data_IF_068744157670
#
_entry.id   IF_068744157670
#
_cell.length_a   1.000
_cell.length_b   1.000
_cell.length_c   1.000
_cell.angle_alpha   90.00
_cell.angle_beta   90.00
_cell.angle_gamma   90.00
#
_symmetry.space_group_name_H-M   'P 1'
#
loop_
_entity.id
_entity.type
_entity.pdbx_description
1 polymer ?
#
# COMPACT_ATOMS: atom_id res chain seq x y z
N UNK A 1 -7.82 -10.22 18.67
CA UNK A 1 -7.48 -10.02 20.25
C UNK A 1 -7.63 -8.08 20.58
N UNK A 2 -6.48 -7.91 19.70
CA UNK A 2 -6.29 -6.49 19.75
C UNK A 2 -8.16 -5.91 19.75
N UNK A 3 -8.48 -6.21 18.35
CA UNK A 3 -9.81 -5.83 17.90
C UNK A 3 -11.41 -6.09 19.18
N UNK A 4 -10.98 -7.07 19.56
CA UNK A 4 -11.89 -7.35 21.28
C UNK A 4 -11.50 -6.88 22.22
N UNK A 5 -10.74 -6.29 22.53
CA UNK A 5 -10.05 -5.57 23.45
C UNK A 5 -9.96 -3.57 23.53
N UNK A 6 -10.67 -3.52 22.00
CA UNK A 6 -10.83 -2.07 21.66
C UNK A 6 -12.11 -1.64 21.80
N UNK A 7 -13.12 -2.71 22.11
CA UNK A 7 -14.56 -2.90 21.64
C UNK A 7 -14.75 -2.63 19.98
N UNK A 8 -13.55 -2.26 18.94
CA UNK A 8 -13.77 -2.23 17.92
C UNK A 8 -14.33 -3.39 16.68
N UNK A 9 -15.30 -3.20 16.24
CA UNK A 9 -15.71 -4.52 15.62
C UNK A 9 -15.69 -4.21 14.17
N UNK A 10 -14.58 -5.44 14.13
CA UNK A 10 -13.66 -5.81 12.38
C UNK A 10 -15.36 -6.37 11.66
N UNK A 11 -15.25 -5.88 10.42
CA UNK A 11 -15.95 -6.32 9.49
C UNK A 11 -15.29 -6.85 8.25
N UNK A 12 -15.70 -8.37 8.22
CA UNK A 12 -15.06 -8.85 6.99
C UNK A 12 -15.34 -8.70 5.71
N UNK A 13 -14.36 -8.30 4.74
CA UNK A 13 -14.17 -7.96 3.30
C UNK A 13 -14.20 -9.35 2.86
N UNK A 14 -14.80 -9.33 1.44
CA UNK A 14 -14.99 -10.00 0.51
C UNK A 14 -14.87 -9.56 -0.75
N UNK A 15 -13.74 -10.07 -1.27
CA UNK A 15 -12.99 -9.53 -2.68
C UNK A 15 -13.45 -9.92 -3.36
N UNK A 16 -14.38 -10.70 -3.92
CA UNK A 16 -15.00 -11.64 -4.76
C UNK A 16 -16.67 -10.72 -4.80
N UNK A 17 -16.63 -9.89 -4.07
CA UNK A 17 -17.90 -8.77 -4.30
C UNK A 17 -17.44 -7.51 -5.06
N UNK A 18 -17.61 -7.46 -5.88
CA UNK A 18 -16.43 -6.65 -6.62
C UNK A 18 -17.01 -6.43 -8.00
N UNK A 19 -17.15 -5.13 -8.80
CA UNK A 19 -17.80 -5.20 -10.21
C UNK A 19 -17.13 -3.89 -10.69
N UNK A 20 -16.09 -5.12 -11.88
CA UNK A 20 -15.28 -4.03 -13.18
C UNK A 20 -16.35 -3.61 -14.31
N UNK A 21 -15.61 -2.28 -14.34
CA UNK A 21 -15.93 -1.57 -15.73
C UNK A 21 -14.35 -1.40 -16.86
N UNK A 22 -15.32 -1.55 -17.90
CA UNK A 22 -14.11 -1.00 -18.61
C UNK A 22 -13.44 0.50 -18.78
N UNK A 23 -12.97 0.79 -19.76
CA UNK A 23 -12.79 1.93 -19.78
C UNK A 23 -13.39 3.34 -20.76
N UNK A 24 -14.55 2.83 -20.95
CA UNK A 24 -16.32 3.73 -21.69
C UNK A 24 -17.06 3.19 -20.78
N UNK A 25 -16.78 2.62 -19.44
CA UNK A 25 -17.56 2.53 -18.51
C UNK A 25 -18.88 1.45 -18.44
N UNK A 26 -18.51 0.45 -19.13
CA UNK A 26 -19.59 -0.32 -19.24
C UNK A 26 -18.98 -1.80 -18.49
N UNK A 27 -20.19 -2.22 -17.67
CA UNK A 27 -19.69 -3.57 -16.77
C UNK A 27 -19.17 -4.66 -17.04
N UNK A 28 -18.25 -5.30 -16.97
CA UNK A 28 -17.55 -6.74 -17.58
C UNK A 28 -18.48 -7.53 -16.57
N UNK A 29 -18.47 -8.59 -17.47
CA UNK A 29 -19.44 -9.37 -17.04
C UNK A 29 -18.51 -10.86 -16.48
N UNK A 30 -19.06 -11.68 -15.32
CA UNK A 30 -18.57 -12.35 -14.61
C UNK A 30 -17.79 -13.50 -15.03
N UNK A 31 -18.39 -13.48 -16.24
CA UNK A 31 -17.64 -14.34 -17.12
C UNK A 31 -16.16 -14.54 -17.38
N UNK A 32 -15.83 -12.84 -17.03
CA UNK A 32 -14.36 -12.31 -17.82
C UNK A 32 -13.34 -11.86 -16.74
N UNK A 33 -14.45 -11.58 -15.59
CA UNK A 33 -13.80 -11.37 -14.03
C UNK A 33 -13.19 -13.27 -13.54
N UNK A 34 -13.83 -13.41 -13.37
CA UNK A 34 -13.59 -15.39 -12.29
C UNK A 34 -12.64 -16.04 -12.84
N UNK A 35 -11.95 -15.79 -14.38
CA UNK A 35 -11.02 -16.69 -14.58
C UNK A 35 -9.77 -15.74 -13.92
N UNK A 36 -9.56 -14.57 -13.98
CA UNK A 36 -8.20 -13.91 -14.03
C UNK A 36 -7.47 -14.64 -12.66
N UNK A 37 -8.37 -14.92 -11.13
CA UNK A 37 -7.08 -15.45 -10.54
C UNK A 37 -6.98 -16.60 -10.87
N UNK A 38 -7.09 -17.22 -11.55
CA UNK A 38 -6.30 -18.48 -11.95
C UNK A 38 -5.49 -18.25 -12.89
N UNK A 39 -5.96 -17.59 -14.03
CA UNK A 39 -5.22 -17.02 -15.21
C UNK A 39 -3.94 -16.37 -14.03
N UNK A 40 -3.41 -15.87 -13.25
CA UNK A 40 -2.91 -14.56 -12.65
C UNK A 40 -1.96 -16.02 -11.99
N UNK A 41 -2.58 -17.13 -11.16
CA UNK A 41 -2.16 -18.10 -10.29
C UNK A 41 -1.16 -18.84 -11.43
N UNK A 42 -1.64 -19.95 -12.29
CA UNK A 42 -1.15 -20.58 -13.13
C UNK A 42 0.16 -19.48 -14.25
N UNK A 43 0.34 -18.26 -14.10
CA UNK A 43 1.11 -17.88 -14.55
C UNK A 43 2.43 -17.23 -13.86
N UNK A 44 1.99 -17.31 -12.21
CA UNK A 44 2.94 -16.78 -11.28
C UNK A 44 3.07 -18.29 -10.59
N UNK A 45 2.66 -19.28 -10.82
CA UNK A 45 3.33 -21.08 -10.64
C UNK A 45 4.39 -21.39 -11.52
N UNK A 46 4.16 -20.89 -13.07
CA UNK A 46 5.15 -21.29 -14.36
C UNK A 46 6.31 -20.49 -14.15
N UNK A 47 6.31 -18.92 -13.20
CA UNK A 47 7.57 -17.97 -13.02
C UNK A 47 8.27 -19.15 -11.90
N UNK A 48 7.61 -19.38 -10.73
CA UNK A 48 7.95 -20.00 -9.65
C UNK A 48 9.06 -21.25 -10.17
N UNK A 49 8.22 -22.20 -11.04
CA UNK A 49 9.28 -23.09 -11.97
C UNK A 49 10.37 -23.05 -12.00
N UNK A 50 11.04 -21.93 -12.64
CA UNK A 50 12.44 -21.11 -13.49
C UNK A 50 13.03 -20.37 -12.64
N UNK A 51 12.38 -19.53 -11.80
CA UNK A 51 13.06 -18.50 -11.06
C UNK A 51 13.51 -19.12 -9.79
N UNK A 52 15.06 -18.21 -9.76
CA UNK A 52 15.67 -18.50 -8.16
C UNK A 52 16.03 -17.49 -8.03
N UNK A 53 16.70 -17.55 -6.67
CA UNK A 53 18.03 -16.47 -6.05
C UNK A 53 19.09 -15.86 -7.49
N UNK A 54 19.75 -17.33 -7.85
CA UNK A 54 20.78 -16.74 -9.36
C UNK A 54 20.42 -16.55 -10.35
N UNK A 55 19.37 -16.39 -10.95
CA UNK A 55 18.42 -15.83 -11.55
C UNK A 55 17.69 -14.99 -11.84
N UNK A 56 17.23 -14.26 -10.29
CA UNK A 56 16.15 -13.19 -10.02
C UNK A 56 16.55 -12.04 -11.37
N UNK A 57 15.16 -11.56 -11.37
CA UNK A 57 14.93 -10.44 -12.31
C UNK A 57 13.51 -10.12 -12.10
N UNK A 58 13.43 -8.51 -12.70
CA UNK A 58 11.48 -8.12 -12.26
C UNK A 58 11.17 -9.09 -12.72
N UNK A 59 9.56 -9.08 -11.71
CA UNK A 59 8.35 -9.97 -12.21
C UNK A 59 7.39 -9.75 -13.42
N UNK A 60 7.61 -8.52 -14.30
CA UNK A 60 7.35 -8.29 -15.53
C UNK A 60 8.08 -8.71 -16.68
N UNK A 61 9.54 -8.51 -16.35
CA UNK A 61 10.34 -9.46 -17.47
C UNK A 61 10.12 -10.97 -17.68
N UNK A 62 9.87 -11.56 -16.01
CA UNK A 62 9.84 -12.91 -15.69
C UNK A 62 8.23 -13.03 -16.50
N UNK A 63 6.86 -12.73 -16.42
CA UNK A 63 5.88 -12.87 -17.15
C UNK A 63 6.01 -12.69 -18.70
N UNK A 64 6.89 -11.52 -19.27
CA UNK A 64 7.35 -11.90 -20.87
C UNK A 64 7.89 -12.80 -21.14
N UNK A 65 9.03 -13.13 -20.28
CA UNK A 65 9.26 -14.70 -20.74
C UNK A 65 8.20 -16.13 -20.80
N UNK A 66 7.57 -15.99 -19.61
CA UNK A 66 6.84 -17.29 -19.84
C UNK A 66 5.60 -17.42 -20.61
N UNK A 67 5.02 -16.00 -20.81
CA UNK A 67 3.65 -15.52 -21.94
C UNK A 67 4.07 -13.94 -22.49
N UNK A 68 4.76 -14.03 -23.92
CA UNK A 68 4.93 -13.14 -24.45
C UNK A 68 3.90 -12.14 -24.56
N UNK A 69 3.78 -11.09 -24.81
CA UNK A 69 2.44 -10.38 -24.86
C UNK A 69 1.35 -10.26 -23.30
N UNK A 70 1.66 -11.33 -22.66
CA UNK A 70 0.07 -11.10 -21.56
C UNK A 70 0.08 -9.66 -20.87
N UNK A 71 1.43 -8.86 -20.89
CA UNK A 71 1.39 -7.33 -20.19
C UNK A 71 1.16 -6.55 -21.05
N UNK A 72 0.16 -7.05 -22.64
CA UNK A 72 -0.15 -6.35 -23.52
C UNK A 72 -1.95 -6.73 -23.34
N UNK A 73 -2.35 -7.82 -22.41
CA UNK A 73 -3.81 -7.92 -22.24
C UNK A 73 -4.37 -7.15 -21.19
N UNK A 74 -4.83 -6.10 -21.54
CA UNK A 74 -5.71 -4.85 -20.71
C UNK A 74 -6.06 -5.62 -19.16
N UNK A 75 -6.51 -6.85 -19.03
CA UNK A 75 -7.34 -7.68 -18.39
C UNK A 75 -6.47 -8.26 -16.85
N UNK A 76 -5.04 -8.78 -17.32
CA UNK A 76 -3.88 -9.28 -17.06
C UNK A 76 -3.40 -8.40 -16.37
N UNK A 77 -2.86 -7.28 -16.69
CA UNK A 77 -2.54 -5.57 -16.77
C UNK A 77 -3.20 -5.40 -15.03
N UNK A 78 -4.58 -4.90 -15.49
CA UNK A 78 -5.76 -4.89 -13.97
C UNK A 78 -5.35 -5.43 -13.19
N UNK A 79 -5.37 -7.13 -13.55
CA UNK A 79 -5.36 -7.96 -11.77
C UNK A 79 -4.10 -7.79 -11.37
N UNK A 80 -2.86 -8.58 -12.12
CA UNK A 80 -1.33 -7.47 -11.90
C UNK A 80 -1.53 -6.39 -10.73
N UNK A 81 -1.97 -4.98 -11.34
CA UNK A 81 -1.89 -3.88 -10.78
C UNK A 81 -2.92 -3.99 -8.98
N UNK A 82 -4.18 -4.93 -9.70
CA UNK A 82 -4.96 -4.50 -8.45
C UNK A 82 -4.59 -5.52 -7.57
N UNK A 83 -4.40 -6.75 -7.52
CA UNK A 83 -3.69 -7.68 -7.09
C UNK A 83 -2.14 -8.30 -6.03
N UNK A 84 -1.41 -8.03 -7.16
CA UNK A 84 -0.30 -7.85 -6.79
C UNK A 84 0.43 -6.69 -6.73
N UNK A 85 0.20 -5.50 -7.10
CA UNK A 85 1.19 -4.34 -6.90
C UNK A 85 0.60 -3.83 -6.12
N UNK A 86 -0.98 -3.72 -5.27
CA UNK A 86 -1.74 -3.26 -4.37
C UNK A 86 -0.86 -4.11 -2.57
N UNK A 87 -0.63 -5.29 -2.84
CA UNK A 87 -0.50 -6.28 -2.08
C UNK A 87 0.84 -5.60 -1.31
N UNK A 88 1.56 -5.58 -2.49
CA UNK A 88 3.66 -5.44 -2.38
C UNK A 88 3.80 -4.01 -2.20
N UNK A 89 2.98 -2.84 -2.48
CA UNK A 89 3.16 -1.59 -2.94
C UNK A 89 4.41 -1.40 -3.58
N UNK A 90 5.11 -2.59 -4.69
CA UNK A 90 6.22 -2.03 -5.56
C UNK A 90 5.55 -2.32 -7.32
N UNK A 91 5.97 -1.87 -8.05
CA UNK A 91 5.76 -1.88 -9.46
C UNK A 91 5.99 -3.74 -10.05
N UNK A 92 5.54 -4.10 -10.57
CA UNK A 92 6.08 -5.61 -10.94
C UNK A 92 6.77 -5.50 -12.28
N UNK A 93 7.58 -4.10 -12.28
CA UNK A 93 8.81 -3.76 -13.12
C UNK A 93 9.90 -3.60 -12.27
N UNK A 94 9.66 -3.64 -10.94
CA UNK A 94 10.67 -3.57 -9.81
C UNK A 94 10.89 -4.63 -8.93
N UNK A 95 9.66 -4.99 -8.88
CA UNK A 95 9.51 -6.68 -7.89
C UNK A 95 10.37 -7.82 -8.59
N UNK A 96 10.97 -8.52 -7.30
CA UNK A 96 11.37 -9.53 -7.43
C UNK A 96 10.42 -10.58 -7.78
N UNK A 97 11.21 -11.61 -9.41
CA UNK A 97 10.47 -12.63 -9.43
C UNK A 97 10.19 -13.96 -8.53
N UNK A 98 11.49 -13.57 -7.65
CA UNK A 98 12.39 -14.73 -7.20
C UNK A 98 11.32 -14.78 -6.46
N UNK A 99 11.26 -13.75 -5.16
CA UNK A 99 10.74 -13.25 -3.78
C UNK A 99 9.70 -12.47 -3.42
N UNK A 100 9.03 -12.22 -4.68
CA UNK A 100 8.06 -10.43 -4.46
C UNK A 100 6.78 -11.09 -3.52
N UNK A 101 6.39 -12.63 -3.07
CA UNK A 101 5.56 -13.47 -2.25
C UNK A 101 6.20 -14.69 -1.66
N UNK A 102 6.96 -13.78 -1.03
CA UNK A 102 8.36 -14.63 -0.06
C UNK A 102 7.49 -14.32 1.67
N UNK A 103 6.81 -13.70 1.26
CA UNK A 103 6.01 -13.44 2.94
C UNK A 103 5.23 -14.13 3.43
N UNK A 104 5.05 -14.95 4.48
CA UNK A 104 3.63 -15.94 4.91
C UNK A 104 2.61 -14.53 5.41
N UNK A 105 1.30 -15.28 4.71
CA UNK A 105 0.10 -14.74 5.31
C UNK A 105 -0.42 -15.46 6.58
N UNK A 106 -1.43 -14.31 7.21
CA UNK A 106 -1.51 -14.34 8.53
C UNK A 106 -2.64 -15.21 8.39
N UNK A 107 -3.39 -16.25 8.69
CA UNK A 107 -4.89 -17.11 8.14
C UNK A 107 -5.91 -16.21 8.91
N UNK A 108 -7.27 -16.01 8.31
CA UNK A 108 -7.89 -15.62 8.71
C UNK A 108 -8.21 -14.29 7.80
N UNK A 109 -9.50 -14.17 7.66
CA UNK A 109 -10.20 -13.10 6.53
C UNK A 109 -9.77 -12.01 6.53
N UNK A 110 -9.77 -11.02 5.99
CA UNK A 110 -9.40 -9.59 6.03
C UNK A 110 -10.48 -8.56 6.60
N UNK A 111 -10.04 -7.67 7.10
CA UNK A 111 -11.00 -6.91 7.80
C UNK A 111 -11.33 -5.57 7.71
N UNK A 112 -12.38 -4.63 7.46
CA UNK A 112 -12.00 -3.12 7.71
C UNK A 112 -12.41 -2.58 9.19
N UNK A 113 -12.09 -2.15 9.88
CA UNK A 113 -12.32 -1.36 11.08
C UNK A 113 -12.91 0.03 10.49
N UNK A 114 -14.40 0.17 10.72
CA UNK A 114 -14.64 1.50 10.94
C UNK A 114 -14.64 2.34 11.39
N UNK A 115 -13.91 1.95 13.06
CA UNK A 115 -13.76 2.84 13.87
C UNK A 115 -12.36 3.51 13.79
N UNK A 116 -11.27 3.16 12.58
CA UNK A 116 -10.49 3.51 12.69
C UNK A 116 -9.26 2.47 13.21
N UNK A 117 -7.81 2.46 12.37
CA UNK A 117 -7.04 1.57 13.00
C UNK A 117 -6.35 2.32 14.80
N UNK A 118 -6.58 3.30 15.25
CA UNK A 118 -6.61 4.08 15.84
C UNK A 118 -6.90 3.31 17.21
N UNK A 119 -8.34 3.04 17.29
CA UNK A 119 -9.15 2.73 18.12
C UNK A 119 -8.45 0.62 18.57
N UNK A 120 -7.59 0.26 18.08
CA UNK A 120 -7.25 -0.91 18.67
C UNK A 120 -5.86 -0.48 18.73
N UNK A 121 -5.26 0.56 18.76
CA UNK A 121 -3.82 1.09 19.52
C UNK A 121 -4.36 1.37 21.22
N UNK A 122 -5.12 1.85 21.32
CA UNK A 122 -5.48 2.33 22.74
C UNK A 122 -5.42 1.55 23.81
N UNK A 123 -5.83 0.17 24.21
CA UNK A 123 -5.68 -0.83 25.17
C UNK A 123 -4.50 -0.78 25.04
N UNK A 124 -3.27 -0.97 23.91
CA UNK A 124 -1.68 -1.14 24.40
C UNK A 124 -1.44 0.55 24.50
N UNK A 125 -1.20 1.50 24.40
CA UNK A 125 -1.28 2.52 24.96
C UNK A 125 -1.65 3.29 26.00
N UNK A 126 -2.41 2.27 26.58
CA UNK A 126 -3.22 2.77 27.76
C UNK A 126 -1.63 2.48 28.93
N UNK A 127 -1.70 3.34 30.16
CA UNK A 127 -0.57 3.92 31.34
C UNK A 127 0.87 4.00 30.26
N UNK A 128 0.81 3.65 29.23
CA UNK A 128 1.99 4.40 28.58
C UNK A 128 2.91 5.60 28.57
N UNK A 129 3.70 6.42 28.98
CA UNK A 129 4.14 7.78 28.54
C UNK A 129 4.41 8.31 27.39
N UNK A 130 3.45 8.38 26.78
CA UNK A 130 3.68 8.42 24.80
C UNK A 130 3.35 10.55 25.12
N UNK A 131 4.93 10.70 24.31
CA UNK A 131 5.01 12.30 24.07
C UNK A 131 4.66 12.22 22.54
N UNK A 132 3.82 12.63 22.46
CA UNK A 132 3.74 12.94 21.02
C UNK A 132 4.45 14.62 20.92
N UNK A 133 4.70 14.77 19.15
CA UNK A 133 5.32 16.19 18.95
C UNK A 133 6.62 16.52 19.19
N UNK A 134 7.42 15.01 19.58
CA UNK A 134 8.85 14.87 20.31
C UNK A 134 9.67 14.31 18.93
N UNK A 135 10.06 15.26 17.84
CA UNK A 135 10.21 14.55 16.48
C UNK A 135 11.99 14.41 16.78
N UNK A 136 12.18 13.12 17.07
CA UNK A 136 13.81 12.59 17.27
C UNK A 136 14.58 12.99 16.35
N UNK A 137 15.70 13.71 16.26
CA UNK A 137 16.73 14.40 15.44
C UNK A 137 17.93 13.64 15.49
N UNK A 138 17.97 13.07 16.73
CA UNK A 138 19.35 12.32 17.23
C UNK A 138 19.59 11.01 17.92
N UNK A 139 20.28 10.13 17.80
CA UNK A 139 20.20 9.12 19.27
C UNK A 139 21.83 9.07 18.90
N UNK A 140 22.03 9.35 20.23
CA UNK A 140 23.51 8.86 20.65
C UNK A 140 23.56 8.09 21.72
N UNK A 141 24.73 7.16 21.41
CA UNK A 141 24.71 5.44 22.51
C UNK A 141 26.27 5.38 22.43
N UNK A 142 26.80 4.82 23.55
CA UNK A 142 27.64 4.35 23.86
C UNK A 142 27.93 3.13 24.93
N UNK A 143 28.61 2.49 25.51
CA UNK A 143 28.75 1.74 26.75
C UNK A 143 27.59 2.22 28.12
N UNK A 144 27.53 3.47 28.05
CA UNK A 144 27.15 3.91 29.33
C UNK A 144 25.52 3.99 29.32
N UNK A 145 25.29 4.18 28.00
CA UNK A 145 23.66 3.89 27.79
C UNK A 145 23.27 4.78 26.73
N UNK A 146 22.03 5.28 26.14
CA UNK A 146 21.85 5.76 25.35
C UNK A 146 21.19 7.60 25.60
N UNK A 147 21.65 8.51 24.53
CA UNK A 147 20.77 10.12 24.55
C UNK A 147 20.42 10.37 23.29
N UNK A 148 18.93 10.39 23.43
CA UNK A 148 17.85 11.11 22.56
C UNK A 148 17.12 12.46 22.39
N UNK A 149 18.37 13.21 21.67
CA UNK A 149 17.79 14.84 20.86
C UNK A 149 16.77 14.32 20.40
N UNK A 150 15.17 15.44 20.61
CA UNK A 150 14.13 15.42 19.67
C UNK A 150 13.80 17.31 19.97
N UNK A 151 13.24 17.56 18.76
CA UNK A 151 12.85 19.16 18.92
C UNK A 151 12.04 19.54 20.11
N UNK A 152 12.27 18.95 21.20
CA UNK A 152 10.99 19.54 22.76
C UNK A 152 11.88 19.13 23.91
N UNK A 153 13.42 18.88 23.54
CA UNK A 153 14.28 18.37 24.58
C UNK A 153 14.83 16.54 24.43
N UNK A 154 15.92 16.37 25.58
CA UNK A 154 16.71 15.48 25.28
C UNK A 154 16.33 14.54 26.54
N UNK A 155 16.30 13.10 25.99
CA UNK A 155 16.14 11.67 26.83
C UNK A 155 17.08 11.08 27.29
N UNK A 156 17.39 10.43 28.29
CA UNK A 156 18.11 9.20 28.41
C UNK A 156 17.86 7.91 29.13
N UNK A 157 18.92 7.25 28.51
CA UNK A 157 18.09 5.43 29.18
C UNK A 157 19.07 4.92 28.93
N UNK A 158 19.03 3.62 29.28
CA UNK A 158 20.04 2.24 29.04
C UNK A 158 19.53 1.84 28.21
N UNK A 159 18.60 1.54 27.39
CA UNK A 159 18.52 1.16 26.10
C UNK A 159 17.17 1.71 25.52
N UNK A 160 17.48 1.66 23.93
CA UNK A 160 16.14 2.27 23.40
C UNK A 160 15.99 1.28 22.06
N UNK A 161 14.68 1.00 21.82
CA UNK A 161 13.80 0.28 20.50
C UNK A 161 13.75 1.22 19.54
N UNK A 162 14.27 1.15 18.75
CA UNK A 162 14.48 2.13 17.29
C UNK A 162 13.20 1.28 16.18
N UNK A 163 12.01 2.06 15.94
CA UNK A 163 10.91 1.21 14.97
C UNK A 163 10.70 2.50 14.09
N UNK A 164 11.73 3.16 13.49
CA UNK A 164 11.24 4.53 12.56
C UNK A 164 11.45 3.66 11.35
N UNK A 165 10.13 3.96 10.63
CA UNK A 165 10.02 3.08 8.86
C UNK A 165 11.32 3.62 8.19
N UNK A 166 11.23 2.43 7.31
CA UNK A 166 12.31 2.58 6.78
C UNK A 166 12.39 3.33 5.37
N UNK A 167 11.76 4.32 5.53
CA UNK A 167 11.92 5.41 4.50
C UNK A 167 12.58 6.54 5.06
N UNK A 168 12.01 6.77 6.56
CA UNK A 168 13.12 7.33 7.31
C UNK A 168 14.11 7.76 7.78
N UNK A 169 14.67 5.75 7.59
CA UNK A 169 16.11 5.34 7.26
C UNK A 169 16.65 5.63 6.75
N UNK A 170 16.03 5.96 5.41
CA UNK A 170 16.90 6.10 4.07
C UNK A 170 17.15 7.36 3.63
N UNK A 171 16.10 8.47 3.94
CA UNK A 171 16.35 10.04 3.88
C UNK A 171 17.26 10.23 4.96
N UNK A 172 18.08 9.35 5.77
CA UNK A 172 18.87 9.92 7.52
C UNK A 172 18.68 11.14 7.94
N UNK A 173 17.27 11.37 7.53
CA UNK A 173 16.58 12.66 9.02
C UNK A 173 16.93 12.78 10.44
N UNK A 174 17.30 11.30 10.86
CA UNK A 174 17.51 11.03 12.21
C UNK A 174 19.22 11.03 12.55
N UNK A 175 19.69 11.75 12.89
CA UNK A 175 21.53 10.95 13.21
C UNK A 175 21.59 10.08 14.17
N UNK A 176 22.84 9.37 13.68
CA UNK A 176 23.15 8.08 14.75
C UNK A 176 24.30 8.23 15.25
N UNK A 177 24.98 8.37 16.48
CA UNK A 177 26.45 8.70 16.95
C UNK A 177 26.80 8.07 18.64
N UNK A 178 27.11 6.73 17.92
CA UNK A 178 28.17 6.66 16.39
C UNK A 178 27.42 6.39 15.36
N UNK A 179 27.33 6.29 14.07
CA UNK A 179 26.87 6.13 12.82
C UNK A 179 26.37 4.56 12.85
N UNK A 180 24.96 3.99 12.54
CA UNK A 180 25.02 2.75 12.08
C UNK A 180 25.84 1.88 11.58
N UNK A 181 25.31 0.46 11.80
CA UNK A 181 26.88 -0.41 11.05
C UNK A 181 26.81 -0.65 9.50
N UNK A 182 28.06 -0.28 9.06
CA UNK A 182 27.69 -0.08 7.28
C UNK A 182 27.28 -1.07 6.79
N UNK A 183 26.87 -2.15 7.02
CA UNK A 183 26.57 -3.55 6.73
C UNK A 183 24.90 -3.34 7.19
N UNK A 184 24.19 -2.60 7.90
CA UNK A 184 22.60 -2.16 8.40
C UNK A 184 22.36 -1.07 7.46
N UNK A 185 23.31 -0.25 6.98
CA UNK A 185 23.19 0.73 6.05
C UNK A 185 22.85 0.64 4.34
N UNK A 186 23.74 -0.56 4.47
CA UNK A 186 23.42 -1.05 2.91
C UNK A 186 22.30 -1.82 2.73
N UNK A 187 21.93 -2.53 3.39
CA UNK A 187 20.53 -3.33 3.46
C UNK A 187 19.41 -1.69 3.32
N UNK A 188 19.41 -1.10 4.41
CA UNK A 188 18.52 0.04 4.36
C UNK A 188 18.22 0.62 3.00
N UNK A 189 19.59 0.89 2.36
CA UNK A 189 19.89 1.49 1.02
C UNK A 189 18.97 0.62 -0.26
N UNK A 190 19.37 -0.90 0.33
CA UNK A 190 18.92 -1.75 -0.97
C UNK A 190 17.53 -1.95 -0.87
N UNK A 191 16.65 -2.13 -0.07
CA UNK A 191 15.09 -2.23 0.29
C UNK A 191 14.72 -1.20 -0.46
N UNK A 192 13.66 -1.41 -1.34
CA UNK A 192 12.91 -0.41 -1.89
C UNK A 192 11.37 0.06 -1.14
N UNK A 193 11.07 1.07 -1.34
CA UNK A 193 10.10 2.19 -0.76
C UNK A 193 9.16 2.11 -1.63
N UNK A 194 7.91 1.20 -1.78
CA UNK A 194 6.88 1.67 -2.57
C UNK A 194 5.75 2.97 -2.21
N UNK A 195 4.50 3.12 -3.09
CA UNK A 195 3.95 3.89 -2.53
C UNK A 195 3.10 3.46 -3.74
N UNK A 196 1.41 4.11 -2.40
CA UNK A 196 -0.29 3.74 -2.89
C UNK A 196 -0.49 4.34 -2.37
N UNK A 197 -1.25 5.50 -3.50
CA UNK A 197 -2.42 7.21 -3.17
C UNK A 197 -3.99 6.32 -2.86
N UNK A 198 -3.72 6.94 -2.04
CA UNK A 198 -5.91 6.69 -1.64
C UNK A 198 -6.26 8.50 -2.02
N UNK A 199 -7.39 8.25 -2.59
CA UNK A 199 -8.41 9.47 -2.68
C UNK A 199 -9.69 8.98 -1.78
N UNK A 200 -9.88 9.72 -0.56
CA UNK A 200 -11.33 9.66 0.01
C UNK A 200 -12.51 11.07 -0.50
N UNK A 201 -13.16 10.38 -1.25
CA UNK A 201 -14.34 11.30 -1.50
C UNK A 201 -15.61 10.80 -0.98
N UNK A 202 -16.27 12.32 -0.12
CA UNK A 202 -17.22 11.74 0.71
C UNK A 202 -18.26 12.81 -0.45
N UNK A 203 -19.24 11.94 -0.43
CA UNK A 203 -20.69 12.14 -1.62
C UNK A 203 -21.85 12.55 0.15
N UNK A 204 -22.55 13.37 -0.80
CA UNK A 204 -24.15 13.91 -0.21
C UNK A 204 -25.07 12.54 -0.16
N UNK A 205 -25.01 11.59 -0.84
CA UNK A 205 -25.94 10.64 -1.45
C UNK A 205 -25.11 9.62 -2.29
N UNK A 206 -25.22 8.44 -2.19
CA UNK A 206 -24.11 7.36 -2.51
C UNK A 206 -25.46 6.62 -3.79
N UNK A 207 -24.75 7.26 -5.12
CA UNK A 207 -24.71 6.92 -6.55
C UNK A 207 -24.50 5.76 -7.17
N UNK A 208 -23.97 4.96 -6.27
CA UNK A 208 -23.25 3.77 -6.88
C UNK A 208 -24.13 2.59 -6.12
N UNK A 209 -24.41 1.06 -6.29
CA UNK A 209 -24.93 -0.15 -5.43
C UNK A 209 -24.23 -0.09 -3.80
N UNK A 210 -24.59 0.35 -2.89
CA UNK A 210 -23.81 0.50 -1.44
C UNK A 210 -23.56 -1.31 -1.31
N UNK A 211 -23.90 -2.47 -1.40
CA UNK A 211 -24.20 -3.58 -1.23
C UNK A 211 -22.45 -4.05 -1.47
N UNK A 212 -22.36 -3.73 -2.96
CA UNK A 212 -20.60 -3.66 -3.34
C UNK A 212 -19.29 -3.28 -2.92
N UNK A 213 -18.83 -4.08 -2.50
CA UNK A 213 -17.43 -3.64 -2.02
C UNK A 213 -16.48 -2.92 -2.43
N UNK A 214 -16.42 -3.47 -4.03
CA UNK A 214 -15.25 -2.94 -4.96
C UNK A 214 -15.95 -2.71 -5.84
N UNK A 215 -15.18 -1.96 -6.56
CA UNK A 215 -15.07 -1.29 -8.18
C UNK A 215 -13.58 -1.27 -8.80
N UNK A 216 -14.24 -2.12 -9.91
CA UNK A 216 -12.81 -2.31 -10.53
C UNK A 216 -12.53 -1.38 -11.66
N UNK A 217 -11.69 -0.52 -12.54
CA UNK A 217 -11.77 0.56 -13.54
C UNK A 217 -10.45 -0.28 -14.43
N UNK A 218 -10.94 -0.37 -15.74
CA UNK A 218 -10.00 -0.72 -16.66
C UNK A 218 -9.21 0.95 -17.58
N UNK A 219 -8.05 1.05 -16.54
CA UNK A 219 -7.20 2.54 -16.97
C UNK A 219 -6.24 2.64 -17.78
N UNK A 220 -6.46 3.26 -19.24
CA UNK A 220 -5.29 3.02 -20.11
C UNK A 220 -3.72 3.11 -19.49
N UNK A 221 -3.62 4.09 -18.50
CA UNK A 221 -2.21 4.22 -17.37
C UNK A 221 -2.65 3.21 -16.44
N UNK A 222 -1.44 2.19 -16.55
CA UNK A 222 -1.23 1.39 -15.22
C UNK A 222 -1.32 2.19 -14.01
N UNK A 223 -1.85 1.58 -13.04
CA UNK A 223 -1.86 2.35 -11.55
C UNK A 223 -2.95 3.43 -11.60
N UNK A 224 -3.15 3.79 -12.78
CA UNK A 224 -4.16 5.38 -12.26
C UNK A 224 -5.32 4.75 -12.10
N UNK A 225 -6.02 4.67 -10.90
CA UNK A 225 -7.29 4.51 -10.12
C UNK A 225 -7.87 2.71 -10.57
N UNK A 226 -7.12 2.05 -10.86
CA UNK A 226 -7.71 1.04 -11.05
C UNK A 226 -8.70 0.75 -10.21
N UNK A 227 -8.90 0.65 -8.80
CA UNK A 227 -9.76 -0.01 -7.98
C UNK A 227 -10.44 0.94 -6.84
N UNK A 228 -11.86 0.87 -6.57
CA UNK A 228 -12.59 1.69 -5.49
C UNK A 228 -13.03 0.66 -4.45
N UNK A 229 -13.12 1.23 -3.19
CA UNK A 229 -13.02 0.65 -1.93
C UNK A 229 -14.45 1.33 -1.39
N UNK A 230 -15.67 1.14 -1.51
CA UNK A 230 -16.95 1.69 -1.44
C UNK A 230 -16.92 1.23 0.58
N UNK A 231 -16.65 2.53 1.19
CA UNK A 231 -16.75 2.37 2.20
C UNK A 231 -18.17 2.29 3.02
N UNK A 232 -19.39 2.59 2.10
CA UNK A 232 -20.78 2.32 2.43
C UNK A 232 -21.22 1.42 2.82
N UNK A 233 -20.17 0.30 2.31
CA UNK A 233 -20.63 -1.55 2.51
C UNK A 233 -20.53 -1.79 3.44
N UNK A 234 -19.44 -0.64 4.39
CA UNK A 234 -18.87 -1.19 5.86
C UNK A 234 -19.44 -0.23 7.07
N UNK A 235 -19.79 0.85 6.52
CA UNK A 235 -20.99 2.12 7.48
C UNK A 235 -21.62 3.14 7.01
N UNK A 236 -22.44 3.60 7.53
CA UNK A 236 -22.97 4.49 7.66
C UNK A 236 -22.66 6.02 6.75
N UNK A 237 -21.53 5.74 5.61
CA UNK A 237 -20.79 6.64 5.46
C UNK A 237 -20.86 6.37 3.83
N UNK A 238 -21.22 7.58 2.92
CA UNK A 238 -20.98 7.95 1.56
C UNK A 238 -19.65 7.90 0.76
N UNK A 239 -19.06 6.91 1.41
CA UNK A 239 -17.41 7.56 0.81
C UNK A 239 -17.09 6.10 0.05
N UNK A 240 -16.50 6.98 -1.08
CA UNK A 240 -15.97 5.80 -1.91
C UNK A 240 -14.25 6.28 -2.15
N UNK A 241 -13.42 5.28 -1.72
CA UNK A 241 -11.62 5.51 -2.08
C UNK A 241 -10.99 5.31 -3.14
N UNK A 242 -11.05 5.74 -3.99
CA UNK A 242 -10.13 5.40 -5.11
C UNK A 242 -9.06 5.18 -4.75
N UNK A 243 -7.77 3.97 -5.51
CA UNK A 243 -6.71 3.62 -5.04
C UNK A 243 -5.60 3.67 -6.07
N UNK A 244 -4.38 4.21 -6.00
CA UNK A 244 -3.22 4.27 -7.15
C UNK A 244 -2.06 3.40 -6.89
N UNK A 245 -1.30 2.75 -7.69
CA UNK A 245 -0.69 1.18 -7.32
C UNK A 245 0.52 1.55 -8.17
N UNK A 246 1.62 0.65 -8.22
CA UNK A 246 2.94 0.91 -8.89
C UNK A 246 3.48 2.00 -9.10
N UNK A 247 3.87 2.36 -10.47
CA UNK A 247 4.53 3.78 -10.49
C UNK A 247 3.52 4.83 -10.30
N UNK A 248 2.55 4.62 -10.77
CA UNK A 248 1.96 5.88 -10.79
C UNK A 248 1.37 7.00 -9.54
N UNK A 249 1.51 6.32 -8.17
CA UNK A 249 1.53 7.09 -7.44
C UNK A 249 2.71 8.43 -7.38
N UNK A 250 3.59 8.14 -7.78
CA UNK A 250 4.93 8.79 -7.42
C UNK A 250 4.71 10.17 -7.95
N UNK A 251 3.86 9.93 -9.15
CA UNK A 251 3.67 11.24 -10.49
C UNK A 251 2.17 12.30 -9.83
N UNK A 252 1.38 11.50 -9.39
CA UNK A 252 -0.17 11.65 -8.90
C UNK A 252 0.42 12.77 -7.55
N UNK A 253 1.39 12.07 -6.44
CA UNK A 253 1.81 13.15 -5.24
C UNK A 253 2.28 14.27 -5.20
N UNK A 254 2.61 14.23 -6.71
CA UNK A 254 2.86 16.14 -7.34
C UNK A 254 2.01 16.94 -7.42
N UNK A 255 1.27 16.48 -7.53
CA UNK A 255 0.08 17.49 -8.11
C UNK A 255 -1.12 17.69 -7.27
N UNK A 256 -1.64 19.22 -7.71
CA UNK A 256 -2.59 19.54 -6.28
C UNK A 256 -3.91 19.13 -6.43
N UNK A 257 -4.69 18.88 -5.47
CA UNK A 257 -5.56 18.10 -5.06
C UNK A 257 -6.61 18.02 -6.21
N UNK A 258 -6.94 19.39 -6.31
CA UNK A 258 -8.58 19.69 -7.33
C UNK A 258 -8.12 19.09 -8.57
N UNK A 259 -6.34 18.98 -9.13
CA UNK A 259 -6.67 18.04 -10.32
C UNK A 259 -6.70 16.95 -9.92
N UNK A 260 -5.86 16.26 -9.08
CA UNK A 260 -6.65 14.63 -8.82
C UNK A 260 -8.06 14.27 -8.54
N UNK A 261 -8.97 14.90 -7.53
CA UNK A 261 -9.92 15.03 -7.79
C UNK A 261 -10.71 15.36 -9.22
N UNK A 262 -10.69 15.92 -10.02
CA UNK A 262 -10.90 16.30 -11.30
C UNK A 262 -10.87 14.77 -11.74
N UNK A 263 -9.43 14.15 -11.76
CA UNK A 263 -9.70 13.41 -12.91
C UNK A 263 -10.03 11.70 -12.10
N UNK A 264 -10.32 11.58 -10.67
CA UNK A 264 -10.73 11.15 -10.16
C UNK A 264 -12.42 10.94 -10.51
N UNK A 265 -12.83 12.13 -10.43
CA UNK A 265 -14.40 12.22 -10.34
C UNK A 265 -14.39 11.73 -12.08
N UNK A 266 -13.57 12.20 -13.05
CA UNK A 266 -14.12 11.61 -14.80
C UNK A 266 -14.12 10.51 -15.14
N UNK A 267 -13.05 9.59 -14.16
CA UNK A 267 -13.49 8.19 -13.89
C UNK A 267 -14.99 7.85 -13.35
N UNK A 268 -15.08 8.43 -12.18
CA UNK A 268 -16.32 7.93 -11.56
C UNK A 268 -17.69 8.65 -12.40
N UNK A 269 -17.62 9.66 -13.04
CA UNK A 269 -18.59 10.31 -14.39
C UNK A 269 -18.70 8.59 -15.60
N UNK A 270 -17.57 8.45 -15.87
CA UNK A 270 -17.49 7.39 -16.79
C UNK A 270 -18.48 5.96 -16.49
N UNK A 271 -17.76 5.59 -15.32
CA UNK A 271 -18.48 4.41 -14.45
C UNK A 271 -20.15 4.34 -14.33
N UNK A 272 -20.34 5.93 -13.90
CA UNK A 272 -21.64 5.63 -13.14
C UNK A 272 -22.49 7.26 -13.96
N UNK A 273 -21.91 7.80 -14.89
CA UNK A 273 -23.08 8.35 -15.89
C UNK A 273 -22.57 9.69 -14.87
N UNK A 274 -24.04 10.31 -15.12
CA UNK A 274 -24.60 11.90 -14.91
C UNK A 274 -24.85 11.99 -13.27
N UNK A 275 -25.15 10.86 -12.61
CA UNK A 275 -25.68 10.49 -11.34
C UNK A 275 -24.42 11.09 -10.52
N UNK A 276 -23.02 11.08 -11.26
CA UNK A 276 -22.17 11.27 -10.34
C UNK A 276 -21.46 12.63 -10.03
N UNK A 277 -22.14 12.81 -8.63
CA UNK A 277 -22.31 14.11 -8.67
C UNK A 277 -20.20 14.47 -7.84
N UNK A 278 -20.76 16.10 -7.26
CA UNK A 278 -19.14 16.58 -6.78
C UNK A 278 -18.98 16.08 -5.42
N UNK A 279 -17.84 15.70 -4.73
CA UNK A 279 -17.62 15.32 -3.50
C UNK A 279 -17.93 16.42 -2.40
N UNK A 280 -18.53 16.30 -1.78
CA UNK A 280 -18.91 17.13 -0.26
C UNK A 280 -17.07 17.13 0.51
N UNK A 281 -16.43 15.99 0.35
CA UNK A 281 -14.84 16.35 0.97
C UNK A 281 -14.00 15.85 0.33
N UNK A 282 -12.84 16.02 -0.25
CA UNK A 282 -11.87 14.93 -0.53
C UNK A 282 -10.42 15.08 0.52
N UNK A 283 -9.98 13.67 0.11
CA UNK A 283 -8.75 13.56 1.26
C UNK A 283 -8.02 12.86 0.11
N UNK A 284 -6.61 13.16 0.53
CA UNK A 284 -5.71 12.69 -0.69
C UNK A 284 -4.53 12.27 0.06
N UNK A 285 -4.09 11.29 0.22
CA UNK A 285 -2.90 10.78 0.96
C UNK A 285 -1.72 11.07 -0.05
N UNK A 286 -0.51 11.64 0.64
CA UNK A 286 0.55 11.85 0.31
C UNK A 286 1.94 11.07 0.44
N UNK A 287 2.49 9.70 1.32
CA UNK A 287 3.24 8.83 1.56
C UNK A 287 4.55 9.22 1.83
N UNK A 288 4.74 9.21 0.33
CA UNK A 288 6.24 9.78 0.06
C UNK A 288 6.61 11.35 0.64
N UNK A 289 5.72 11.98 0.48
CA UNK A 289 6.11 13.40 0.84
C UNK A 289 5.69 13.47 2.88
N UNK A 290 5.26 12.59 3.59
CA UNK A 290 5.09 12.20 5.04
C UNK A 290 6.67 12.21 5.97
N UNK A 291 6.91 13.83 6.11
CA UNK A 291 8.45 13.51 7.02
C UNK A 291 8.40 11.92 7.90
N UNK A 292 7.60 11.57 8.33
CA UNK A 292 7.09 10.54 9.26
C UNK A 292 7.38 9.38 8.44
N UNK A 293 7.01 8.81 7.25
CA UNK A 293 7.08 7.78 6.90
C UNK A 293 8.13 8.07 5.46
N UNK A 294 8.07 8.71 4.62
CA UNK A 294 8.49 8.71 3.23
C UNK A 294 8.21 7.25 2.09
N UNK A 295 7.10 6.81 2.51
CA UNK A 295 6.43 6.22 1.63
C UNK A 295 5.43 5.45 1.79
N UNK A 296 4.88 4.20 1.24
CA UNK A 296 3.55 3.58 1.83
C UNK A 296 4.09 2.14 2.40
N UNK A 297 4.86 1.43 1.84
CA UNK A 297 5.25 0.31 2.34
C UNK A 297 6.64 0.10 1.67
N UNK A 298 7.57 -1.08 1.96
CA UNK A 298 8.77 -1.64 1.50
C UNK A 298 8.38 -3.31 0.93
N UNK A 299 9.37 -3.36 -0.09
CA UNK A 299 8.87 -4.53 -0.96
C UNK A 299 9.98 -5.03 -1.56
N UNK A 300 9.89 -6.61 -1.48
CA UNK A 300 10.86 -7.30 -2.45
C UNK A 300 11.66 -6.46 -3.93
N UNK A 301 11.55 -6.31 -3.85
CA UNK A 301 12.90 -5.77 -5.05
C UNK A 301 13.68 -6.78 -6.16
N UNK A 302 14.22 -6.08 -7.52
CA UNK A 302 15.37 -7.37 -7.79
C UNK A 302 16.25 -7.49 -7.53
N UNK A 303 17.05 -8.29 -6.76
CA UNK A 303 18.24 -8.29 -5.94
C UNK A 303 18.36 -7.89 -4.45
N UNK A 304 17.15 -8.49 -4.07
CA UNK A 304 16.82 -7.84 -2.99
C UNK A 304 16.57 -9.53 -2.04
N UNK A 305 16.93 -9.97 -1.28
CA UNK A 305 16.38 -11.00 -0.55
C UNK A 305 15.73 -11.12 1.07
N UNK A 306 15.04 -12.31 1.05
CA UNK A 306 14.05 -12.26 2.47
C UNK A 306 15.33 -11.84 4.30
N UNK A 307 16.66 -12.56 3.96
CA UNK A 307 17.30 -12.13 4.44
C UNK A 307 17.50 -10.68 4.57
N UNK A 308 17.62 -9.79 4.31
CA UNK A 308 17.55 -8.16 4.06
C UNK A 308 17.17 -7.60 5.44
N UNK A 309 15.81 -8.23 4.92
CA UNK A 309 14.56 -7.95 6.03
C UNK A 309 14.88 -8.62 7.58
N UNK A 310 15.61 -9.51 7.87
CA UNK A 310 15.13 -10.54 8.86
C UNK A 310 16.85 -9.53 9.74
N UNK A 311 17.83 -9.12 8.53
CA UNK A 311 19.10 -8.31 9.20
C UNK A 311 18.77 -6.94 9.52
N UNK A 312 17.68 -6.51 9.70
CA UNK A 312 17.53 -5.56 10.11
C UNK A 312 16.77 -5.14 11.24
N UNK A 313 16.74 -6.23 11.78
CA UNK A 313 15.69 -6.40 13.49
C UNK A 313 17.33 -6.86 14.43
#
# INVERSE_FOLDING_TARGET
ELAAASATMPLVTDDDNLVVYDRNGNILPDEIIDPLDKILESLLDEIDEWVDAENDRSLASAIDAVNTGALNDELILWALTTFTEFDTGGAIEELSAAYFNADSAFRGADVILPAGFDAILEPLAANLDIRLGHVVEKISYDNSGIQITTSRGEFAGNFAVVTLPLGVLKQQVVAFDPELPTSFRNRVAKIPMGNVTKVALKFDEAFWDPAVQYFGYLSEIKGKWPYFLNYRAFADANILVALSFGAYPAEVERRPDAEIRAEVMDILRTMFGANATEPLQCLVTRWSADPYAYGAYSFTGTGVEPEDFDNLA
#
